data_IF_894328061680
#
_entry.id   IF_894328061680
#
_cell.length_a   1.000
_cell.length_b   1.000
_cell.length_c   1.000
_cell.angle_alpha   90.00
_cell.angle_beta   90.00
_cell.angle_gamma   90.00
#
_symmetry.space_group_name_H-M   'P 1'
#
loop_
_entity.id
_entity.type
_entity.pdbx_description
1 polymer ?
#
# COMPACT_ATOMS: atom_id res chain seq x y z
N UNK A 1 -9.68 15.75 -10.86
CA UNK A 1 -9.39 14.60 -12.00
C UNK A 1 -9.93 13.20 -11.32
N UNK A 2 -11.31 13.21 -11.08
CA UNK A 2 -12.32 13.17 -10.52
C UNK A 2 -12.34 11.92 -9.66
N UNK A 3 -12.27 12.03 -7.86
CA UNK A 3 -12.16 11.26 -6.76
C UNK A 3 -13.04 9.60 -7.02
N UNK A 4 -14.28 9.51 -7.99
CA UNK A 4 -15.07 8.73 -8.33
C UNK A 4 -13.81 7.98 -9.17
N UNK A 5 -13.05 8.31 -10.23
CA UNK A 5 -12.04 7.69 -10.88
C UNK A 5 -11.21 6.66 -10.25
N UNK A 6 -10.40 7.28 -9.05
CA UNK A 6 -9.39 7.01 -8.26
C UNK A 6 -10.48 5.72 -7.47
N UNK A 7 -11.79 5.98 -6.75
CA UNK A 7 -11.88 5.12 -6.10
C UNK A 7 -12.19 3.91 -6.92
N UNK A 8 -12.70 3.99 -8.21
CA UNK A 8 -13.35 2.60 -9.04
C UNK A 8 -12.16 2.36 -9.20
N UNK A 9 -11.28 2.70 -10.14
CA UNK A 9 -9.69 2.12 -10.01
C UNK A 9 -8.92 1.51 -9.14
N UNK A 10 -9.27 1.72 -8.03
CA UNK A 10 -8.47 1.65 -7.30
C UNK A 10 -9.26 0.06 -6.30
N UNK A 11 -10.86 0.40 -6.38
CA UNK A 11 -12.07 -0.95 -6.55
C UNK A 11 -11.47 -1.80 -7.64
N UNK A 12 -11.88 -1.71 -8.53
CA UNK A 12 -11.54 -2.79 -9.93
C UNK A 12 -10.27 -3.59 -9.80
N UNK A 13 -9.21 -2.72 -9.11
CA UNK A 13 -7.66 -3.14 -9.29
C UNK A 13 -7.72 -4.26 -7.85
N UNK A 14 -8.13 -3.57 -6.93
CA UNK A 14 -8.52 -4.54 -5.79
C UNK A 14 -9.22 -6.09 -5.76
N UNK A 15 -9.86 -5.74 -6.51
CA UNK A 15 -11.08 -6.76 -7.01
C UNK A 15 -10.48 -7.81 -7.78
N UNK A 16 -9.97 -7.15 -9.39
CA UNK A 16 -9.59 -7.95 -10.43
C UNK A 16 -7.78 -8.93 -10.15
N UNK A 17 -6.92 -8.53 -8.39
CA UNK A 17 -5.83 -9.60 -8.22
C UNK A 17 -6.65 -10.34 -7.04
N UNK A 18 -8.10 -10.33 -6.81
CA UNK A 18 -8.49 -11.22 -5.54
C UNK A 18 -8.82 -13.06 -6.25
N UNK A 19 -8.54 -13.96 -5.19
CA UNK A 19 -8.70 -15.40 -5.63
C UNK A 19 -10.23 -15.03 -5.91
N UNK A 20 -10.81 -14.62 -5.48
CA UNK A 20 -12.11 -15.05 -5.16
C UNK A 20 -13.02 -14.85 -6.72
N UNK A 21 -12.23 -13.65 -7.40
CA UNK A 21 -12.46 -12.87 -9.18
C UNK A 21 -12.22 -13.94 -9.91
N UNK A 22 -10.80 -14.80 -9.53
CA UNK A 22 -10.80 -15.64 -10.91
C UNK A 22 -11.47 -16.78 -10.71
N UNK A 23 -11.62 -17.43 -9.61
CA UNK A 23 -12.83 -18.54 -9.35
C UNK A 23 -13.85 -18.27 -9.90
N UNK A 24 -14.52 -17.06 -9.97
CA UNK A 24 -15.82 -17.11 -10.40
C UNK A 24 -15.71 -16.53 -12.43
N UNK A 25 -14.59 -16.19 -12.62
CA UNK A 25 -13.99 -16.08 -14.11
C UNK A 25 -14.42 -17.25 -14.59
N UNK A 26 -13.30 -18.08 -14.22
CA UNK A 26 -13.58 -19.54 -14.62
C UNK A 26 -14.58 -20.48 -14.49
N UNK A 27 -15.01 -19.48 -13.17
CA UNK A 27 -16.95 -20.67 -13.57
C UNK A 27 -17.53 -19.97 -14.56
N UNK A 28 -17.53 -18.76 -14.91
CA UNK A 28 -18.29 -17.83 -16.62
C UNK A 28 -17.43 -19.10 -17.29
N UNK A 29 -16.04 -18.92 -17.80
CA UNK A 29 -16.00 -19.68 -18.67
C UNK A 29 -16.07 -21.09 -18.82
N UNK A 30 -16.18 -21.76 -18.01
CA UNK A 30 -17.05 -22.94 -17.71
C UNK A 30 -18.42 -22.61 -18.26
N UNK A 31 -19.31 -21.96 -17.55
CA UNK A 31 -20.59 -22.17 -17.87
C UNK A 31 -20.72 -21.80 -19.17
N UNK A 32 -20.32 -20.52 -20.03
CA UNK A 32 -20.26 -20.72 -21.53
C UNK A 32 -19.72 -21.57 -22.31
N UNK A 33 -18.91 -22.39 -21.81
CA UNK A 33 -18.66 -23.81 -22.94
C UNK A 33 -19.48 -24.32 -22.19
N UNK A 34 -20.09 -24.95 -21.31
CA UNK A 34 -21.27 -25.99 -21.69
C UNK A 34 -21.97 -25.43 -22.05
N UNK A 35 -23.06 -24.21 -21.94
CA UNK A 35 -24.10 -23.90 -22.61
C UNK A 35 -23.82 -23.94 -24.30
N UNK A 36 -22.04 -23.88 -24.41
CA UNK A 36 -22.80 -23.77 -26.20
C UNK A 36 -22.76 -24.86 -27.64
N UNK A 37 -22.89 -26.26 -26.57
CA UNK A 37 -23.84 -27.44 -27.46
C UNK A 37 -25.34 -26.74 -27.73
N UNK A 38 -25.55 -26.01 -27.15
CA UNK A 38 -26.99 -25.86 -26.77
C UNK A 38 -27.04 -24.88 -28.05
N UNK A 39 -26.38 -23.78 -28.24
CA UNK A 39 -26.04 -23.39 -29.54
C UNK A 39 -25.38 -23.27 -30.38
N UNK A 40 -24.76 -24.62 -30.97
CA UNK A 40 -24.06 -24.88 -31.62
C UNK A 40 -22.71 -24.34 -31.78
N UNK A 41 -22.88 -24.04 -30.98
CA UNK A 41 -20.90 -22.81 -30.62
C UNK A 41 -21.02 -22.01 -31.88
N UNK A 42 -22.43 -21.53 -32.26
CA UNK A 42 -22.16 -20.27 -33.19
C UNK A 42 -21.52 -19.02 -33.44
N UNK A 43 -21.50 -18.48 -34.63
CA UNK A 43 -20.50 -17.44 -34.34
C UNK A 43 -21.04 -16.05 -33.86
N UNK A 44 -21.97 -15.80 -33.53
CA UNK A 44 -22.63 -14.86 -32.27
C UNK A 44 -22.03 -15.30 -31.10
N UNK A 45 -22.26 -16.94 -30.32
CA UNK A 45 -21.68 -17.20 -29.43
C UNK A 45 -19.98 -17.00 -29.17
N UNK A 46 -19.57 -17.32 -29.94
CA UNK A 46 -17.52 -17.03 -29.96
C UNK A 46 -17.95 -15.91 -29.98
N UNK A 47 -18.83 -15.15 -30.67
CA UNK A 47 -18.20 -13.59 -30.88
C UNK A 47 -18.45 -12.40 -29.36
N UNK A 48 -19.57 -13.08 -28.90
CA UNK A 48 -19.98 -12.61 -27.69
C UNK A 48 -18.77 -12.61 -26.79
N UNK A 49 -17.85 -14.24 -26.46
CA UNK A 49 -17.27 -14.24 -25.54
C UNK A 49 -15.70 -13.49 -25.60
N UNK A 50 -15.57 -13.50 -27.07
CA UNK A 50 -14.22 -12.80 -27.68
C UNK A 50 -14.03 -11.46 -27.39
N UNK A 51 -15.65 -10.95 -27.85
CA UNK A 51 -15.49 -9.51 -27.75
C UNK A 51 -15.67 -8.80 -26.52
N UNK A 52 -16.10 -9.34 -25.71
CA UNK A 52 -16.05 -8.94 -24.37
C UNK A 52 -14.54 -9.07 -23.49
N UNK A 53 -14.26 -10.77 -23.72
CA UNK A 53 -12.81 -11.00 -23.04
C UNK A 53 -11.69 -9.63 -23.40
N UNK A 54 -11.68 -8.93 -25.23
CA UNK A 54 -10.58 -8.26 -25.18
C UNK A 54 -10.95 -6.99 -24.81
N UNK A 55 -12.27 -6.38 -24.66
CA UNK A 55 -12.37 -5.10 -24.10
C UNK A 55 -11.67 -5.39 -22.72
N UNK A 56 -12.38 -6.24 -21.61
CA UNK A 56 -12.14 -6.34 -20.36
C UNK A 56 -10.55 -6.11 -20.41
N UNK A 57 -9.61 -6.97 -21.08
CA UNK A 57 -8.01 -7.37 -21.44
C UNK A 57 -7.64 -5.88 -21.86
N UNK A 58 -8.14 -5.33 -22.49
CA UNK A 58 -7.91 -3.77 -22.62
C UNK A 58 -7.56 -2.82 -21.80
N UNK A 59 -9.02 -2.97 -20.94
CA UNK A 59 -8.74 -2.09 -20.07
C UNK A 59 -8.26 -2.52 -18.80
N UNK A 60 -8.17 -3.72 -18.66
CA UNK A 60 -7.14 -4.29 -17.73
C UNK A 60 -5.42 -3.80 -18.03
N UNK A 61 -5.10 -3.92 -18.96
CA UNK A 61 -3.78 -3.57 -19.60
C UNK A 61 -3.40 -1.76 -18.53
N UNK A 62 -4.41 -0.93 -18.94
CA UNK A 62 -4.48 0.50 -18.16
C UNK A 62 -4.65 0.04 -16.75
N UNK A 63 -5.28 -0.88 -16.17
CA UNK A 63 -5.57 -1.00 -14.83
C UNK A 63 -4.26 -1.54 -14.33
N UNK A 64 -3.57 -2.25 -14.75
CA UNK A 64 -2.04 -2.88 -14.69
C UNK A 64 -0.96 -1.92 -14.95
N UNK A 65 -1.01 -0.95 -15.39
CA UNK A 65 -0.09 -0.01 -15.92
C UNK A 65 -0.47 1.28 -14.63
N UNK A 66 -1.61 1.64 -14.35
CA UNK A 66 -1.33 2.33 -13.09
C UNK A 66 -1.42 1.74 -12.10
N UNK A 67 -1.50 0.78 -11.65
CA UNK A 67 -1.52 -0.17 -10.22
C UNK A 67 0.10 0.55 -10.10
N UNK A 68 1.31 -0.69 -11.90
CA UNK A 68 2.76 -0.81 -11.63
C UNK A 68 3.13 0.84 -11.33
N UNK A 69 2.53 1.90 -12.37
CA UNK A 69 3.34 3.00 -11.73
C UNK A 69 3.41 3.83 -10.85
N UNK A 70 2.10 3.81 -10.24
CA UNK A 70 1.59 3.98 -8.18
C UNK A 70 2.79 2.81 -7.63
N UNK A 71 2.94 1.62 -7.86
CA UNK A 71 3.77 0.95 -7.12
C UNK A 71 5.72 1.33 -7.45
N UNK A 72 5.75 1.50 -8.83
CA UNK A 72 7.16 1.97 -8.91
C UNK A 72 7.66 3.39 -8.85
N UNK A 73 6.73 4.51 -8.25
CA UNK A 73 7.09 5.47 -7.77
C UNK A 73 7.12 5.18 -6.07
N UNK A 74 6.43 4.63 -5.71
CA UNK A 74 6.55 3.77 -3.96
C UNK A 74 8.01 2.91 -4.04
N UNK A 75 8.45 2.55 -5.02
CA UNK A 75 9.53 2.12 -4.59
C UNK A 75 10.77 2.56 -4.36
N UNK A 76 10.66 3.76 -5.62
CA UNK A 76 11.85 4.75 -5.75
C UNK A 76 11.97 5.64 -4.29
N UNK A 77 10.74 5.95 -3.84
CA UNK A 77 10.80 6.78 -2.85
C UNK A 77 11.41 5.95 -1.49
N UNK A 78 11.01 4.92 -1.47
CA UNK A 78 11.78 3.60 -0.49
C UNK A 78 13.35 3.73 -0.88
N UNK A 79 13.43 3.30 -1.37
CA UNK A 79 14.87 3.42 -2.17
C UNK A 79 15.92 4.42 -2.02
N UNK A 80 15.22 5.59 -1.65
CA UNK A 80 15.83 7.10 -2.04
C UNK A 80 15.70 7.48 -0.18
N UNK A 81 14.58 7.02 0.05
CA UNK A 81 14.66 7.04 2.17
C UNK A 81 16.10 6.35 2.63
N UNK A 82 16.46 5.05 1.96
CA UNK A 82 17.37 4.21 2.94
C UNK A 82 18.53 4.30 2.53
N UNK A 83 18.79 4.92 1.11
CA UNK A 83 19.92 5.60 0.68
C UNK A 83 20.27 6.83 1.27
N UNK A 84 19.30 8.03 2.07
CA UNK A 84 19.35 9.15 2.93
C UNK A 84 19.49 8.51 4.36
N UNK A 85 18.70 7.00 4.94
CA UNK A 85 19.20 7.36 6.37
C UNK A 85 20.37 6.69 6.42
N UNK A 86 20.96 5.78 5.20
CA UNK A 86 22.29 5.18 5.44
C UNK A 86 23.41 6.41 4.77
N UNK A 87 23.44 7.59 4.24
CA UNK A 87 24.24 8.86 4.50
C UNK A 87 23.80 9.38 5.62
N UNK A 88 23.04 9.56 6.16
CA UNK A 88 22.58 10.33 7.51
C UNK A 88 23.65 9.51 8.43
N UNK A 89 23.20 8.19 8.78
CA UNK A 89 23.96 7.24 9.75
C UNK A 89 25.26 7.55 9.42
N UNK A 90 25.76 7.21 8.48
CA UNK A 90 27.38 7.77 8.25
C UNK A 90 27.64 8.49 8.32
N UNK A 91 27.14 9.73 8.10
CA UNK A 91 27.63 11.20 8.55
C UNK A 91 27.83 11.26 9.89
N UNK A 92 26.81 10.76 10.19
CA UNK A 92 26.35 10.89 12.38
C UNK A 92 27.80 10.37 12.75
N UNK A 93 28.31 9.09 12.19
CA UNK A 93 28.85 8.28 12.41
C UNK A 93 30.23 8.82 12.41
N UNK A 94 30.40 9.78 11.15
CA UNK A 94 31.51 10.59 11.39
C UNK A 94 31.66 11.35 12.13
N UNK A 95 30.58 12.08 12.41
CA UNK A 95 31.07 12.99 13.44
C UNK A 95 31.34 12.99 14.83
N UNK A 96 30.59 11.11 14.99
CA UNK A 96 30.88 10.82 16.55
C UNK A 96 31.85 10.44 16.62
N UNK A 97 33.00 10.27 15.30
CA UNK A 97 34.34 10.00 15.60
C UNK A 97 34.98 10.95 15.89
N UNK A 98 34.91 12.62 15.23
CA UNK A 98 35.47 13.57 15.22
C UNK A 98 34.71 14.59 16.80
N UNK A 99 33.76 14.18 17.53
CA UNK A 99 33.27 14.35 18.95
C UNK A 99 34.64 14.34 20.05
N UNK A 100 34.91 15.21 20.64
CA UNK A 100 35.58 15.40 22.16
C UNK A 100 34.96 14.80 23.14
N UNK A 101 35.59 13.77 24.13
CA UNK A 101 34.39 13.58 25.12
C UNK A 101 33.52 13.88 26.06
N UNK A 102 34.05 15.49 26.22
CA UNK A 102 33.11 16.32 26.22
C UNK A 102 31.34 16.44 25.59
N UNK A 103 31.51 16.64 24.34
CA UNK A 103 30.39 16.77 23.66
C UNK A 103 29.53 15.32 23.41
N UNK A 104 30.46 14.25 23.21
CA UNK A 104 29.55 13.10 23.76
C UNK A 104 28.78 12.96 25.00
N UNK A 105 29.42 13.67 25.96
CA UNK A 105 28.58 13.60 27.11
C UNK A 105 27.38 14.40 27.14
N UNK A 106 27.62 15.60 26.32
CA UNK A 106 26.77 16.46 26.48
C UNK A 106 25.63 16.26 25.44
N UNK A 107 25.50 15.18 24.46
CA UNK A 107 25.11 14.81 24.07
C UNK A 107 24.13 13.46 24.02
N UNK A 108 24.49 12.79 25.02
CA UNK A 108 24.05 11.51 26.12
C UNK A 108 22.92 12.12 26.68
N UNK A 109 23.42 13.50 27.98
CA UNK A 109 22.38 14.43 28.56
C UNK A 109 21.53 14.64 27.60
N UNK A 110 21.38 15.05 26.69
CA UNK A 110 20.47 15.95 26.00
C UNK A 110 19.41 14.25 25.44
N UNK A 111 20.05 13.78 25.31
CA UNK A 111 18.99 12.20 24.46
C UNK A 111 18.59 11.94 25.99
N UNK A 112 18.64 11.38 26.90
CA UNK A 112 18.60 10.88 28.05
C UNK A 112 17.46 11.90 28.92
N UNK A 113 17.59 12.96 29.21
CA UNK A 113 16.18 14.31 28.83
C UNK A 113 15.21 14.27 27.80
N UNK A 114 15.48 13.94 26.73
CA UNK A 114 14.28 14.02 25.79
C UNK A 114 13.43 12.17 25.89
N UNK A 115 14.46 11.22 26.35
CA UNK A 115 13.61 10.33 26.55
C UNK A 115 12.74 10.06 27.91
N UNK A 116 13.40 10.67 29.03
CA UNK A 116 12.39 11.30 29.73
C UNK A 116 11.51 11.95 29.95
N UNK A 117 11.60 13.18 28.92
CA UNK A 117 9.96 14.09 28.64
C UNK A 117 9.13 13.53 28.05
N UNK A 118 9.49 12.51 26.84
CA UNK A 118 8.45 11.24 25.78
C UNK A 118 7.82 10.62 27.30
N UNK A 119 8.72 9.92 28.14
CA UNK A 119 7.89 9.06 29.05
C UNK A 119 7.19 9.16 30.28
N UNK A 120 7.02 11.11 30.51
CA UNK A 120 6.29 11.76 31.24
C UNK A 120 4.91 12.29 30.05
N UNK A 121 5.33 12.32 29.37
CA UNK A 121 3.88 12.67 28.35
C UNK A 121 3.57 11.63 28.21
N UNK A 122 3.53 10.32 27.79
CA UNK A 122 3.01 9.15 27.89
C UNK A 122 1.79 9.07 29.19
N UNK A 123 2.66 9.06 30.04
CA UNK A 123 1.99 8.81 31.45
C UNK A 123 0.77 9.83 31.48
N UNK A 124 0.98 11.47 30.96
CA UNK A 124 0.23 12.00 31.17
C UNK A 124 -1.05 12.24 30.39
N UNK A 125 -1.03 11.65 29.00
CA UNK A 125 -1.86 11.39 28.02
C UNK A 125 -2.68 10.36 28.49
N UNK A 126 -1.96 9.11 28.80
CA UNK A 126 -2.79 7.88 29.99
C UNK A 126 -3.62 7.71 31.01
N UNK A 127 -3.07 9.07 31.96
CA UNK A 127 -3.85 9.57 33.09
C UNK A 127 -5.23 10.31 32.58
N UNK A 128 -5.15 11.02 31.50
CA UNK A 128 -5.99 11.77 30.97
C UNK A 128 -7.18 10.91 30.53
N UNK A 129 -7.07 9.85 30.00
CA UNK A 129 -7.18 8.83 28.40
C UNK A 129 -7.92 7.67 29.54
N UNK A 130 -7.81 7.64 31.19
CA UNK A 130 -8.16 7.19 32.22
C UNK A 130 -9.56 7.93 32.90
N UNK A 131 -8.87 9.07 33.01
CA UNK A 131 -10.00 10.37 33.54
C UNK A 131 -11.68 10.16 32.84
N UNK A 132 -11.00 10.38 31.60
CA UNK A 132 -12.33 10.42 30.39
C UNK A 132 -12.94 9.06 30.10
N UNK A 133 -12.55 8.02 30.28
CA UNK A 133 -12.87 6.76 30.17
C UNK A 133 -14.00 7.03 31.56
N UNK A 134 -13.81 7.15 32.59
CA UNK A 134 -14.59 6.91 34.08
C UNK A 134 -15.07 7.96 34.05
N UNK A 135 -15.41 9.29 33.54
CA UNK A 135 -16.65 10.98 33.26
C UNK A 135 -17.82 9.94 32.18
N UNK A 136 -17.53 8.89 31.44
CA UNK A 136 -18.33 8.13 30.55
C UNK A 136 -19.10 6.88 31.30
N UNK A 137 -18.67 6.77 32.67
CA UNK A 137 -19.99 5.45 33.07
C UNK A 137 -20.70 6.48 33.64
#
# INVERSE_FOLDING_TARGET
MNDLFRRFANQASTWAGSPQVFVMAVSLVVGWALLGPVFGYSDTWQLVINTTTTIITFLMVFLIQNTQNRDGKAMQLKLDELIRVSKYARNTMLDLEELDEKELDRLHEEFKRFADDNTDRLNSIQAKLKEVKNVRK
#
